data_IF_081643482322
#
_entry.id   IF_081643482322
#
_cell.length_a   1.000
_cell.length_b   1.000
_cell.length_c   1.000
_cell.angle_alpha   90.00
_cell.angle_beta   90.00
_cell.angle_gamma   90.00
#
_symmetry.space_group_name_H-M   'P 1'
#
loop_
_entity.id
_entity.type
_entity.pdbx_description
1 polymer ?
#
# COMPACT_ATOMS: atom_id res chain seq x y z
N UNK A 1 33.12 20.41 7.57
CA UNK A 1 33.38 18.81 6.68
C UNK A 1 32.21 18.19 5.92
N UNK A 2 32.24 19.00 4.21
CA UNK A 2 31.56 18.25 3.31
C UNK A 2 31.64 16.90 3.31
N UNK A 3 30.79 15.65 3.68
CA UNK A 3 30.80 14.42 3.17
C UNK A 3 30.60 14.21 1.84
N UNK A 4 31.41 13.93 0.71
CA UNK A 4 31.85 14.02 -0.40
C UNK A 4 30.95 12.74 -0.94
N UNK A 5 29.97 12.45 -0.83
CA UNK A 5 29.58 11.08 -1.11
C UNK A 5 29.97 11.02 -2.81
N UNK A 6 30.69 9.76 -2.68
CA UNK A 6 31.29 9.15 -3.71
C UNK A 6 30.68 8.48 -5.01
N UNK A 7 29.73 9.28 -6.04
CA UNK A 7 28.85 9.23 -7.12
C UNK A 7 29.66 7.89 -7.90
N UNK A 8 28.97 6.23 -7.62
CA UNK A 8 29.30 5.40 -8.54
C UNK A 8 28.82 5.37 -9.63
N UNK A 9 28.95 5.63 -11.09
CA UNK A 9 28.66 5.77 -12.25
C UNK A 9 27.68 4.55 -12.78
N UNK A 10 26.31 4.76 -13.35
CA UNK A 10 25.37 4.19 -13.76
C UNK A 10 25.83 3.00 -14.39
N UNK A 11 26.49 1.29 -14.05
CA UNK A 11 26.86 0.98 -14.22
C UNK A 11 25.73 -0.12 -15.35
N UNK A 12 25.87 -0.47 -16.77
CA UNK A 12 24.72 -0.90 -17.13
C UNK A 12 24.39 -1.94 -16.28
N UNK A 13 22.70 -2.55 -16.67
CA UNK A 13 22.27 -3.29 -15.52
C UNK A 13 22.66 -4.75 -16.21
N UNK A 14 22.53 -5.85 -15.20
CA UNK A 14 23.23 -7.03 -15.41
C UNK A 14 22.08 -7.44 -16.49
N UNK A 15 22.37 -8.48 -17.60
CA UNK A 15 21.55 -8.95 -18.81
C UNK A 15 20.17 -9.77 -17.56
N UNK A 16 20.65 -10.66 -16.51
CA UNK A 16 19.70 -10.79 -15.49
C UNK A 16 18.45 -9.60 -15.09
N UNK A 17 18.67 -8.57 -15.31
CA UNK A 17 18.15 -7.39 -14.67
C UNK A 17 17.31 -6.62 -15.93
N UNK A 18 17.70 -7.01 -17.03
CA UNK A 18 17.43 -6.16 -18.33
C UNK A 18 15.86 -7.48 -18.67
N UNK A 19 16.43 -8.99 -18.49
CA UNK A 19 15.62 -10.02 -18.37
C UNK A 19 14.55 -9.59 -17.48
N UNK A 20 14.38 -9.23 -16.60
CA UNK A 20 13.50 -8.81 -15.42
C UNK A 20 12.89 -7.61 -15.78
N UNK A 21 13.18 -6.62 -16.10
CA UNK A 21 12.49 -5.28 -16.45
C UNK A 21 11.59 -5.70 -17.99
N UNK A 22 12.13 -6.59 -18.64
CA UNK A 22 11.12 -6.89 -20.27
C UNK A 22 10.24 -7.53 -19.13
N UNK A 23 10.41 -8.72 -18.76
CA UNK A 23 8.92 -9.71 -18.36
C UNK A 23 8.26 -8.42 -17.64
N UNK A 24 8.20 -7.38 -16.40
CA UNK A 24 7.37 -6.89 -16.23
C UNK A 24 6.94 -5.83 -16.92
N UNK A 25 7.65 -5.52 -18.26
CA UNK A 25 7.30 -4.84 -19.44
C UNK A 25 5.97 -5.73 -20.10
N UNK A 26 6.23 -6.59 -20.06
CA UNK A 26 4.87 -7.58 -20.60
C UNK A 26 3.80 -7.80 -19.89
N UNK A 27 4.18 -7.72 -18.51
CA UNK A 27 3.07 -8.35 -17.60
C UNK A 27 2.43 -6.99 -17.11
N UNK A 28 2.61 -5.70 -17.26
CA UNK A 28 2.28 -4.10 -17.68
C UNK A 28 1.42 -4.34 -19.02
N UNK A 29 1.59 -4.33 -19.93
CA UNK A 29 1.36 -4.02 -20.94
C UNK A 29 -0.31 -5.51 -21.36
N UNK A 30 -0.37 -6.41 -20.85
CA UNK A 30 -1.24 -7.25 -20.30
C UNK A 30 -2.28 -7.00 -19.70
N UNK A 31 -1.62 -6.08 -18.63
CA UNK A 31 -2.38 -5.21 -17.40
C UNK A 31 -3.29 -4.24 -17.76
N UNK A 32 -2.48 -3.63 -18.46
CA UNK A 32 -3.12 -2.21 -19.33
C UNK A 32 -3.87 -2.66 -20.34
N UNK A 33 -3.77 -3.66 -21.22
CA UNK A 33 -4.40 -3.80 -22.33
C UNK A 33 -6.44 -4.81 -21.39
N UNK A 34 -5.75 -5.44 -20.16
CA UNK A 34 -6.71 -6.55 -19.93
C UNK A 34 -7.57 -4.73 -19.04
N UNK A 35 -7.16 -3.78 -18.43
CA UNK A 35 -7.62 -2.48 -17.69
C UNK A 35 -8.73 -1.93 -18.65
N UNK A 36 -8.27 -1.86 -19.94
CA UNK A 36 -9.07 -0.77 -21.35
C UNK A 36 -10.22 -2.10 -21.62
N UNK A 37 -9.86 -3.20 -21.48
CA UNK A 37 -11.25 -4.06 -21.83
C UNK A 37 -12.36 -4.08 -21.36
N UNK A 38 -11.95 -4.33 -19.81
CA UNK A 38 -12.76 -4.37 -18.73
C UNK A 38 -13.81 -2.67 -18.35
N UNK A 39 -12.79 -1.49 -18.89
CA UNK A 39 -13.67 -0.32 -19.01
C UNK A 39 -14.55 -0.34 -20.21
N UNK A 40 -14.06 -0.76 -21.82
CA UNK A 40 -14.98 -1.00 -22.72
C UNK A 40 -16.21 -1.82 -22.54
N UNK A 41 -15.85 -2.96 -21.96
CA UNK A 41 -16.82 -4.07 -22.30
C UNK A 41 -17.56 -4.37 -20.49
N UNK A 42 -17.29 -3.33 -19.88
CA UNK A 42 -17.41 -3.58 -18.07
C UNK A 42 -17.23 -4.68 -17.89
N UNK A 43 -17.56 -5.21 -16.53
CA UNK A 43 -17.06 -6.16 -15.72
C UNK A 43 -17.92 -7.59 -16.37
N UNK A 44 -18.70 -7.61 -17.58
CA UNK A 44 -19.37 -8.97 -17.89
C UNK A 44 -17.96 -9.78 -18.05
N UNK A 45 -16.58 -9.53 -18.59
CA UNK A 45 -15.71 -10.08 -19.02
C UNK A 45 -15.22 -10.48 -17.46
N UNK A 46 -15.39 -10.18 -16.81
CA UNK A 46 -14.44 -10.74 -15.84
C UNK A 46 -15.09 -12.03 -14.45
N UNK A 47 -15.96 -12.55 -15.03
CA UNK A 47 -16.54 -13.85 -14.94
C UNK A 47 -17.22 -14.12 -13.22
N UNK A 48 -17.37 -12.27 -13.32
CA UNK A 48 -18.28 -12.32 -11.95
C UNK A 48 -20.22 -13.15 -12.17
N UNK A 49 -20.49 -13.18 -11.00
CA UNK A 49 -22.16 -13.47 -11.22
C UNK A 49 -22.53 -13.01 -9.85
N UNK A 50 -24.00 -12.84 -10.43
CA UNK A 50 -24.88 -12.09 -8.73
C UNK A 50 -24.85 -12.95 -7.61
N UNK A 51 -24.30 -14.27 -7.52
CA UNK A 51 -24.27 -14.87 -6.71
C UNK A 51 -22.25 -14.69 -5.81
N UNK A 52 -21.38 -14.09 -6.74
CA UNK A 52 -20.39 -13.98 -6.26
C UNK A 52 -20.06 -12.64 -6.73
N UNK A 53 -20.10 -11.32 -6.70
CA UNK A 53 -20.24 -9.99 -7.13
C UNK A 53 -18.81 -9.31 -6.75
N UNK A 54 -17.80 -9.83 -6.38
CA UNK A 54 -16.54 -9.64 -6.15
C UNK A 54 -15.62 -9.92 -6.67
N UNK A 55 -15.91 -10.89 -6.65
CA UNK A 55 -14.53 -12.33 -7.63
C UNK A 55 -13.84 -12.15 -7.12
N UNK A 56 -12.45 -12.06 -8.25
CA UNK A 56 -10.91 -11.54 -7.83
C UNK A 56 -10.27 -10.57 -7.59
N UNK A 57 -11.43 -9.36 -7.95
CA UNK A 57 -10.92 -8.47 -7.88
C UNK A 57 -10.48 -7.72 -6.44
N UNK A 58 -12.05 -8.31 -5.39
CA UNK A 58 -11.76 -7.37 -4.02
C UNK A 58 -10.99 -9.02 -3.64
N UNK A 59 -10.79 -10.14 -4.03
CA UNK A 59 -9.81 -10.53 -3.15
C UNK A 59 -8.56 -10.49 -3.62
N UNK A 60 -7.78 -9.90 -4.63
CA UNK A 60 -6.85 -9.01 -4.86
C UNK A 60 -6.52 -8.00 -4.20
N UNK A 61 -7.20 -6.75 -3.88
CA UNK A 61 -7.69 -5.50 -2.83
C UNK A 61 -7.38 -5.95 -1.67
N UNK A 62 -7.66 -7.44 -0.93
CA UNK A 62 -7.76 -6.99 0.71
C UNK A 62 -6.27 -7.92 0.56
N UNK A 63 -5.80 -8.59 -0.25
CA UNK A 63 -4.17 -9.48 0.12
C UNK A 63 -3.23 -8.08 -0.22
N UNK A 64 -3.68 -7.09 -1.39
CA UNK A 64 -2.39 -6.14 -1.43
C UNK A 64 -2.57 -5.35 0.23
N UNK A 65 -3.60 -5.04 0.41
CA UNK A 65 -3.81 -3.88 1.63
C UNK A 65 -3.24 -4.91 3.04
N UNK A 66 -3.69 -6.36 2.66
CA UNK A 66 -2.72 -6.76 4.36
C UNK A 66 -1.89 -6.91 3.87
N UNK A 67 -0.79 -7.53 2.91
CA UNK A 67 1.08 -7.08 2.73
C UNK A 67 1.10 -5.97 3.03
N UNK A 68 0.70 -4.87 2.26
CA UNK A 68 1.01 -3.18 2.74
C UNK A 68 0.73 -2.96 4.44
N UNK A 69 -0.03 -3.48 4.61
CA UNK A 69 0.01 -3.89 6.97
C UNK A 69 1.23 -3.54 7.08
N UNK A 70 2.77 -4.07 6.59
CA UNK A 70 3.49 -3.62 7.40
C UNK A 70 4.07 -2.58 7.59
N UNK A 71 3.74 -1.68 6.97
CA UNK A 71 4.24 0.03 6.97
C UNK A 71 3.83 0.69 8.36
N UNK A 72 2.57 0.45 8.55
CA UNK A 72 1.60 0.56 10.20
C UNK A 72 2.57 -0.07 11.15
N UNK A 73 2.50 -1.18 11.07
CA UNK A 73 3.07 -2.28 12.44
C UNK A 73 4.43 -1.76 12.75
N UNK A 74 5.71 -1.92 11.99
CA UNK A 74 6.68 -1.82 11.84
C UNK A 74 6.80 -0.20 12.37
N UNK A 75 6.03 0.82 11.98
CA UNK A 75 5.89 2.73 12.51
C UNK A 75 5.77 2.51 13.81
N UNK A 76 4.22 1.84 14.48
CA UNK A 76 4.32 1.68 15.42
C UNK A 76 5.28 0.86 16.68
N UNK A 77 5.90 -0.65 16.16
CA UNK A 77 6.58 -0.39 16.73
C UNK A 77 8.07 0.07 17.35
N UNK A 78 8.59 0.66 15.96
CA UNK A 78 9.52 2.06 16.29
C UNK A 78 9.51 3.24 17.06
N UNK A 79 7.93 3.66 16.90
CA UNK A 79 7.86 4.85 16.87
C UNK A 79 7.32 4.79 18.45
N UNK A 80 6.14 4.11 18.46
CA UNK A 80 5.19 4.11 19.63
C UNK A 80 5.92 3.33 21.03
N UNK A 81 6.65 1.77 20.39
CA UNK A 81 7.57 1.11 21.22
C UNK A 81 9.11 1.24 21.95
N UNK A 82 9.22 2.10 20.67
CA UNK A 82 10.50 2.72 20.83
C UNK A 82 11.80 1.44 20.45
N UNK A 83 11.10 0.95 19.98
CA UNK A 83 12.07 -0.69 18.90
C UNK A 83 13.12 -0.10 18.10
N UNK A 84 13.96 0.82 18.41
CA UNK A 84 14.78 1.37 17.44
C UNK A 84 15.85 0.37 16.68
N UNK A 85 15.60 -1.08 16.50
CA UNK A 85 16.39 -2.04 15.97
C UNK A 85 15.64 -1.97 14.80
N UNK A 86 14.49 -2.23 14.48
CA UNK A 86 13.70 -1.58 12.91
C UNK A 86 13.69 -1.02 12.37
N UNK A 87 14.27 0.22 12.80
CA UNK A 87 14.48 1.56 12.00
C UNK A 87 15.00 1.34 10.90
N UNK A 88 16.00 0.24 10.44
CA UNK A 88 16.78 0.08 8.94
C UNK A 88 15.42 -0.69 8.04
N UNK A 89 14.31 -1.33 8.24
CA UNK A 89 12.96 -1.83 7.95
C UNK A 89 12.28 -1.11 7.51
N UNK A 90 11.47 -0.02 8.03
CA UNK A 90 10.89 0.94 8.19
C UNK A 90 10.64 1.59 6.47
N UNK A 91 11.61 1.84 6.27
CA UNK A 91 11.66 2.61 4.75
C UNK A 91 11.25 1.50 3.55
N UNK A 92 11.22 0.08 3.69
CA UNK A 92 11.18 -1.01 3.51
C UNK A 92 9.88 -1.30 3.40
N UNK A 93 9.05 -1.10 4.25
CA UNK A 93 7.72 -1.30 4.92
C UNK A 93 6.83 -0.04 4.50
N UNK A 94 6.99 1.05 4.01
CA UNK A 94 6.30 2.33 3.83
C UNK A 94 6.41 2.13 2.66
N UNK A 95 8.01 1.76 1.65
CA UNK A 95 7.43 1.32 0.08
C UNK A 95 6.56 0.23 -0.17
N UNK A 96 6.78 -0.87 0.63
CA UNK A 96 5.73 -2.02 0.15
C UNK A 96 4.23 -1.99 0.53
N UNK A 97 4.33 -0.92 1.89
CA UNK A 97 3.02 -0.27 1.86
C UNK A 97 2.25 0.47 1.04
N UNK A 98 2.94 1.63 0.50
CA UNK A 98 2.68 2.27 -0.26
C UNK A 98 2.23 1.55 -1.56
N UNK A 99 3.37 0.24 -2.38
CA UNK A 99 2.98 -0.26 -3.56
C UNK A 99 1.50 -1.09 -3.35
N UNK A 100 1.45 -1.46 -2.38
CA UNK A 100 -0.06 -2.54 -2.08
C UNK A 100 -0.90 -1.68 -1.91
N UNK A 101 -1.14 -0.70 -1.04
CA UNK A 101 -2.50 0.46 -0.94
C UNK A 101 -2.56 1.17 -2.43
N UNK A 102 -1.67 1.28 -3.40
CA UNK A 102 -1.64 1.72 -4.57
C UNK A 102 -2.00 0.62 -5.80
N UNK A 103 -1.95 -0.65 -5.66
CA UNK A 103 -2.27 -1.94 -6.34
C UNK A 103 -3.98 -2.03 -6.13
N UNK A 104 -4.36 -2.07 -4.62
CA UNK A 104 -5.52 -1.79 -3.92
C UNK A 104 -6.37 -1.07 -4.53
N UNK A 105 -5.89 0.13 -4.44
CA UNK A 105 -6.81 1.46 -5.07
C UNK A 105 -6.98 1.51 -7.05
N UNK A 106 -5.92 0.73 -7.30
CA UNK A 106 -6.12 0.42 -8.90
C UNK A 106 -7.15 -0.55 -9.26
N UNK A 107 -6.97 -1.67 -8.44
CA UNK A 107 -8.10 -2.92 -8.18
C UNK A 107 -9.03 -2.55 -8.32
N UNK A 108 -9.41 -1.57 -6.94
CA UNK A 108 -10.77 -0.66 -6.96
C UNK A 108 -11.31 -0.33 -7.84
N UNK A 109 -10.65 0.65 -8.65
CA UNK A 109 -11.21 1.40 -9.70
C UNK A 109 -11.51 0.67 -10.79
N UNK A 110 -10.94 -0.08 -11.14
CA UNK A 110 -11.54 -1.37 -11.84
C UNK A 110 -12.89 -2.44 -11.93
N UNK A 111 -12.50 -2.70 -10.82
CA UNK A 111 -14.06 -3.15 -10.01
C UNK A 111 -15.38 -2.54 -9.80
N UNK A 112 -15.09 -1.26 -9.65
CA UNK A 112 -16.21 -0.09 -10.25
C UNK A 112 -16.92 -0.23 -11.36
N UNK A 113 -17.79 -0.72 -11.66
CA UNK A 113 -18.77 -0.37 -12.73
C UNK A 113 -19.12 1.05 -13.50
N UNK A 114 -18.88 2.08 -12.30
CA UNK A 114 -19.11 3.39 -12.61
C UNK A 114 -17.83 4.64 -12.44
N UNK A 115 -17.02 4.23 -12.90
CA UNK A 115 -15.18 5.04 -12.44
C UNK A 115 -15.41 6.38 -12.77
N UNK A 116 -16.44 6.59 -13.34
CA UNK A 116 -16.74 7.97 -13.40
C UNK A 116 -17.37 8.52 -12.33
N UNK A 117 -17.83 8.09 -11.23
CA UNK A 117 -18.39 8.25 -10.25
C UNK A 117 -17.35 8.30 -9.17
N UNK A 118 -16.55 7.86 -9.54
CA UNK A 118 -15.41 7.48 -7.68
C UNK A 118 -15.01 8.55 -7.32
N UNK A 119 -15.68 9.55 -7.70
CA UNK A 119 -15.05 10.85 -6.36
C UNK A 119 -16.41 11.17 -5.92
N UNK A 120 -17.75 10.67 -5.86
CA UNK A 120 -18.50 10.59 -4.98
C UNK A 120 -18.30 11.17 -3.34
N UNK A 121 -17.93 9.72 -2.96
CA UNK A 121 -17.97 9.71 -1.31
C UNK A 121 -17.04 10.66 -0.56
N UNK A 122 -16.58 11.65 -1.48
CA UNK A 122 -15.39 12.81 -0.63
C UNK A 122 -16.48 14.24 -1.10
N UNK A 123 -17.13 13.95 -2.07
CA UNK A 123 -18.36 15.07 -1.98
C UNK A 123 -19.73 14.76 -0.65
N UNK A 124 -20.27 13.82 -1.42
CA UNK A 124 -21.53 13.25 -0.63
C UNK A 124 -21.34 12.20 0.61
N UNK A 125 -21.25 12.17 1.52
CA UNK A 125 -20.82 11.65 2.60
C UNK A 125 -22.36 10.78 3.45
N UNK A 126 -21.72 9.51 3.22
CA UNK A 126 -22.73 8.63 3.96
C UNK A 126 -21.97 8.25 5.53
N UNK A 127 -22.46 8.83 6.38
CA UNK A 127 -21.45 8.01 7.60
C UNK A 127 -22.19 6.39 7.94
N UNK A 128 -23.16 6.22 7.65
CA UNK A 128 -23.95 4.92 7.73
C UNK A 128 -23.00 3.73 6.88
N UNK A 129 -22.31 3.94 5.67
CA UNK A 129 -22.07 3.07 5.16
C UNK A 129 -20.81 2.68 5.35
N UNK A 130 -20.16 1.48 5.91
CA UNK A 130 -18.72 1.11 6.06
C UNK A 130 -17.90 1.13 4.89
N UNK A 131 -18.59 1.04 3.52
CA UNK A 131 -17.66 1.13 2.21
C UNK A 131 -17.28 2.65 2.61
N UNK A 132 -18.19 3.93 2.62
CA UNK A 132 -17.48 5.29 2.58
C UNK A 132 -16.55 5.56 4.03
N UNK A 133 -16.36 4.27 4.91
CA UNK A 133 -15.19 5.16 6.16
C UNK A 133 -13.94 4.27 5.28
N UNK A 134 -14.44 3.13 4.83
CA UNK A 134 -13.29 2.68 3.72
C UNK A 134 -12.40 3.24 2.70
N UNK A 135 -13.57 4.01 2.67
CA UNK A 135 -12.46 5.28 1.47
C UNK A 135 -12.06 6.34 1.86
N UNK A 136 -12.64 7.00 2.98
CA UNK A 136 -11.87 7.89 3.35
C UNK A 136 -10.41 7.45 4.21
N UNK A 137 -10.35 6.43 5.11
CA UNK A 137 -9.85 6.20 5.68
C UNK A 137 -8.63 5.24 4.79
N UNK A 138 -8.56 4.89 3.66
CA UNK A 138 -7.61 4.71 1.99
C UNK A 138 -6.82 5.93 1.85
N UNK A 139 -8.01 6.97 1.77
CA UNK A 139 -7.79 8.27 1.16
C UNK A 139 -6.62 8.78 2.21
N UNK A 140 -7.25 8.87 3.26
CA UNK A 140 -5.86 9.48 4.25
C UNK A 140 -4.76 8.50 4.62
N UNK A 141 -4.99 7.60 4.70
CA UNK A 141 -3.75 6.78 4.83
C UNK A 141 -2.83 6.72 3.76
N UNK A 142 -3.31 6.68 2.12
CA UNK A 142 -2.86 6.87 1.24
C UNK A 142 -1.67 7.95 1.22
N UNK A 143 -2.65 9.34 1.33
CA UNK A 143 -1.64 10.62 1.96
C UNK A 143 0.01 10.62 2.65
N UNK A 144 -1.07 9.82 4.28
CA UNK A 144 0.34 9.84 5.16
C UNK A 144 1.67 9.39 4.26
N UNK A 145 0.81 7.88 3.76
CA UNK A 145 2.09 7.04 2.93
C UNK A 145 2.81 7.74 1.69
N UNK A 146 2.25 8.75 1.44
CA UNK A 146 3.66 9.52 0.37
C UNK A 146 3.60 10.71 1.19
N UNK A 147 3.26 10.85 1.93
CA UNK A 147 3.98 12.00 3.33
C UNK A 147 5.33 11.58 3.56
N UNK A 148 4.99 9.88 4.32
CA UNK A 148 6.56 9.31 4.51
C UNK A 148 7.53 9.10 3.39
N UNK A 149 7.35 8.43 2.49
CA UNK A 149 8.05 8.93 0.92
C UNK A 149 8.69 9.40 0.30
N UNK A 150 7.89 11.22 0.96
CA UNK A 150 8.25 12.24 0.30
C UNK A 150 10.26 12.61 0.66
N UNK A 151 10.44 12.00 1.79
CA UNK A 151 11.76 12.83 2.02
C UNK A 151 13.00 12.10 1.29
N UNK A 152 12.69 10.67 0.94
CA UNK A 152 13.23 10.10 0.10
C UNK A 152 13.18 10.19 -1.51
N UNK A 153 11.80 10.83 -1.94
CA UNK A 153 11.76 11.13 -3.05
C UNK A 153 12.58 12.51 -3.57
N UNK A 154 12.39 13.21 -2.63
CA UNK A 154 13.13 14.93 -2.75
C UNK A 154 14.38 14.51 -3.10
N UNK A 155 15.01 13.54 -1.88
CA UNK A 155 16.83 13.41 -1.84
C UNK A 155 17.28 12.89 -3.52
N UNK A 156 16.51 12.44 -4.56
CA UNK A 156 16.77 11.83 -5.40
C UNK A 156 17.02 13.10 -6.60
N UNK A 157 18.45 12.95 -7.58
CA UNK A 157 19.23 13.70 -8.44
C UNK A 157 17.79 14.93 -9.44
N UNK A 158 16.65 14.09 -9.67
CA UNK A 158 15.72 15.05 -10.11
C UNK A 158 14.86 16.18 -9.18
N UNK A 159 14.63 16.01 -8.16
CA UNK A 159 13.67 16.36 -7.39
C UNK A 159 14.33 17.35 -6.45
N UNK A 160 15.34 17.20 -6.32
CA UNK A 160 16.12 17.68 -5.12
C UNK A 160 17.48 19.13 -5.81
N UNK A 161 16.37 19.39 -7.05
CA UNK A 161 16.95 20.43 -7.35
C UNK A 161 16.46 22.06 -7.21
N UNK A 162 14.73 21.39 -6.49
CA UNK A 162 13.94 22.36 -6.53
C UNK A 162 13.85 22.81 -4.92
N UNK A 163 14.06 24.15 -4.07
CA UNK A 163 14.71 24.17 -2.87
C UNK A 163 13.14 24.49 -2.01
N UNK A 164 12.31 24.60 -2.42
CA UNK A 164 10.97 24.53 -1.58
C UNK A 164 10.42 23.09 -1.18
N UNK A 165 10.94 22.21 -2.06
CA UNK A 165 10.47 20.35 -2.07
C UNK A 165 11.84 20.19 -0.16
N UNK A 166 12.68 21.22 -0.55
CA UNK A 166 13.32 20.26 0.08
C UNK A 166 13.00 20.92 1.93
N UNK A 167 12.08 22.21 2.04
CA UNK A 167 11.83 22.46 2.83
C UNK A 167 10.30 22.02 3.31
N UNK A 168 9.82 21.20 2.35
CA UNK A 168 8.85 20.62 2.87
C UNK A 168 8.68 19.28 3.08
N UNK A 169 9.74 18.74 2.51
CA UNK A 169 10.23 17.13 3.36
C UNK A 169 10.88 17.53 4.67
N UNK A 170 11.86 18.78 4.71
CA UNK A 170 12.24 18.74 6.33
C UNK A 170 11.24 18.82 7.51
N UNK A 171 9.88 19.88 6.98
CA UNK A 171 8.62 19.77 7.93
C UNK A 171 8.17 18.65 8.03
N UNK A 172 7.97 17.65 7.25
CA UNK A 172 7.50 16.50 7.09
C UNK A 172 8.21 15.39 7.62
N UNK A 173 9.47 15.23 7.79
CA UNK A 173 10.71 14.48 8.96
C UNK A 173 10.04 15.00 10.03
N UNK A 174 9.87 16.24 10.28
CA UNK A 174 9.60 16.75 11.91
C UNK A 174 8.39 15.91 12.22
N UNK A 175 7.63 15.47 11.32
CA UNK A 175 6.18 15.27 11.86
C UNK A 175 5.95 13.57 11.81
N UNK A 176 6.76 13.66 11.17
CA UNK A 176 6.87 11.44 10.97
C UNK A 176 6.13 10.77 11.82
N UNK A 177 7.13 11.23 13.42
CA UNK A 177 6.39 10.61 14.41
C UNK A 177 4.78 10.76 14.67
N UNK A 178 4.22 12.13 14.41
CA UNK A 178 3.18 12.28 14.52
C UNK A 178 2.03 11.17 13.59
N UNK A 179 2.60 11.51 12.58
CA UNK A 179 2.01 10.95 11.22
C UNK A 179 2.19 9.62 11.21
N UNK A 180 2.62 8.57 12.08
CA UNK A 180 3.23 7.64 12.21
C UNK A 180 1.92 6.85 13.28
N UNK A 181 2.21 7.81 14.55
CA UNK A 181 0.59 7.70 15.71
C UNK A 181 -0.83 7.82 14.79
N UNK A 182 -0.99 8.79 14.32
CA UNK A 182 -2.33 9.27 12.97
C UNK A 182 -2.38 8.10 11.58
N UNK A 183 -1.51 7.55 11.08
CA UNK A 183 -1.56 6.63 10.32
C UNK A 183 -1.80 5.39 10.51
N UNK A 184 -1.49 4.87 12.39
CA UNK A 184 -1.63 3.19 12.71
C UNK A 184 -3.15 3.43 13.46
N UNK A 185 -3.85 4.43 13.93
CA UNK A 185 -4.88 4.92 14.33
C UNK A 185 -5.55 4.89 12.63
N UNK A 186 -5.98 5.63 11.78
CA UNK A 186 -6.53 5.38 10.78
C UNK A 186 -6.26 3.87 10.10
N UNK A 187 -5.05 3.28 9.76
CA UNK A 187 -5.14 1.77 9.65
C UNK A 187 -5.87 0.89 10.18
N UNK A 188 -5.86 0.74 11.66
CA UNK A 188 -6.32 0.19 12.16
C UNK A 188 -8.46 0.11 11.72
N UNK A 189 -8.44 1.49 11.81
CA UNK A 189 -10.04 1.67 11.71
C UNK A 189 -10.26 1.36 9.77
N UNK A 190 -9.26 1.54 8.88
CA UNK A 190 -9.01 0.58 7.85
C UNK A 190 -9.61 -0.70 7.83
N UNK A 191 -8.38 -1.00 8.51
CA UNK A 191 -8.94 -2.62 8.70
C UNK A 191 -9.95 -3.53 9.42
N UNK A 192 -10.16 -2.60 10.77
CA UNK A 192 -11.64 -2.72 11.10
C UNK A 192 -12.85 -2.88 10.22
N UNK A 193 -12.97 -1.83 9.83
CA UNK A 193 -14.13 -1.15 8.40
C UNK A 193 -14.21 -2.13 7.70
N UNK A 194 -12.81 -2.42 7.10
CA UNK A 194 -12.84 -3.63 5.81
C UNK A 194 -13.62 -5.09 6.11
N UNK A 195 -13.23 -5.22 7.41
CA UNK A 195 -13.60 -7.08 8.08
C UNK A 195 -15.19 -6.34 8.22
N UNK A 196 -15.69 -4.92 9.11
CA UNK A 196 -17.10 -4.93 9.35
C UNK A 196 -17.52 -4.87 7.92
N UNK A 197 -17.42 -4.12 6.87
CA UNK A 197 -18.16 -4.95 5.52
C UNK A 197 -18.32 -6.29 5.45
N UNK A 198 -17.80 -7.29 5.49
CA UNK A 198 -17.93 -8.27 5.62
C UNK A 198 -19.12 -8.99 6.96
N UNK A 199 -18.52 -8.81 8.31
CA UNK A 199 -19.40 -8.78 9.36
C UNK A 199 -20.70 -8.69 9.38
N UNK A 200 -21.62 -7.31 8.11
CA UNK A 200 -22.73 -6.93 8.57
C UNK A 200 -23.54 -7.87 7.44
N UNK A 201 -22.78 -8.83 6.36
CA UNK A 201 -23.61 -9.49 5.22
C UNK A 201 -24.58 -10.40 5.27
N UNK A 202 -25.78 -10.08 6.62
CA UNK A 202 -26.68 -11.16 7.12
C UNK A 202 -26.76 -12.13 6.03
N UNK A 203 -26.95 -11.98 5.04
CA UNK A 203 -27.83 -13.01 3.75
C UNK A 203 -26.42 -13.57 3.02
N UNK A 204 -24.89 -13.43 3.58
CA UNK A 204 -23.79 -14.53 3.50
C UNK A 204 -23.23 -15.12 4.66
N UNK A 205 -24.03 -16.46 4.95
CA UNK A 205 -23.84 -17.03 6.21
C UNK A 205 -22.49 -17.53 6.13
N UNK A 206 -21.79 -17.60 5.15
CA UNK A 206 -20.05 -18.12 5.42
C UNK A 206 -18.98 -16.83 5.36
N UNK A 207 -19.71 -15.70 5.20
CA UNK A 207 -18.93 -13.96 5.61
C UNK A 207 -19.36 -13.87 6.73
N UNK A 208 -20.80 -13.83 6.92
CA UNK A 208 -21.30 -13.11 8.06
C UNK A 208 -20.60 -13.44 9.49
N UNK A 209 -19.46 -12.81 10.16
CA UNK A 209 -19.37 -13.24 11.18
C UNK A 209 -18.71 -12.27 12.39
N UNK A 210 -19.72 -11.49 13.24
CA UNK A 210 -19.26 -10.75 14.11
C UNK A 210 -17.84 -10.25 14.37
N UNK A 211 -16.79 -11.59 14.25
CA UNK A 211 -15.63 -11.12 14.91
C UNK A 211 -14.92 -10.99 13.55
N UNK A 212 -15.19 -10.27 12.39
CA UNK A 212 -14.48 -10.16 11.46
C UNK A 212 -13.54 -9.19 10.99
N UNK A 213 -14.46 -8.02 11.63
CA UNK A 213 -12.92 -6.57 12.06
C UNK A 213 -12.11 -7.05 12.83
N UNK A 214 -12.03 -7.94 14.17
CA UNK A 214 -10.99 -8.33 14.76
C UNK A 214 -10.19 -8.79 13.80
N UNK A 215 -10.87 -10.26 13.22
CA UNK A 215 -10.02 -10.81 12.36
C UNK A 215 -8.98 -10.43 11.21
N UNK A 216 -9.88 -9.41 10.73
CA UNK A 216 -8.90 -8.70 9.45
C UNK A 216 -7.71 -7.74 10.13
N UNK A 217 -8.13 -7.36 10.84
CA UNK A 217 -6.88 -6.52 12.32
C UNK A 217 -5.90 -7.62 12.34
N UNK A 218 -5.91 -8.69 12.99
CA UNK A 218 -5.10 -9.82 12.96
C UNK A 218 -4.23 -10.26 12.08
N UNK A 219 -5.10 -10.61 10.88
CA UNK A 219 -4.34 -11.24 9.67
C UNK A 219 -3.45 -10.17 9.21
N UNK A 220 -3.81 -8.79 8.76
CA UNK A 220 -3.00 -7.76 8.67
C UNK A 220 -1.37 -7.38 9.25
N UNK A 221 -2.09 -7.79 10.79
CA UNK A 221 -0.90 -7.70 11.15
C UNK A 221 0.34 -8.91 11.48
N UNK A 222 -0.01 -9.73 11.44
CA UNK A 222 0.21 -11.39 10.88
C UNK A 222 0.99 -11.08 9.09
N UNK A 223 0.31 -10.65 8.17
CA UNK A 223 0.76 -10.67 6.70
C UNK A 223 2.22 -9.69 6.90
N UNK A 224 1.64 -8.51 7.41
CA UNK A 224 2.71 -7.86 6.78
C UNK A 224 3.85 -7.61 6.94
N UNK A 225 3.93 -7.53 8.29
CA UNK A 225 5.48 -7.74 8.92
C UNK A 225 6.20 -8.73 8.36
N UNK A 226 5.05 -9.84 8.57
CA UNK A 226 6.02 -11.13 7.74
C UNK A 226 6.58 -10.99 6.32
N UNK A 227 5.34 -10.56 5.52
CA UNK A 227 6.03 -10.10 4.48
C UNK A 227 7.07 -8.83 4.42
N UNK A 228 6.92 -8.08 4.80
CA UNK A 228 8.32 -7.06 4.94
C UNK A 228 9.51 -7.81 5.14
N UNK A 229 9.60 -8.54 6.03
CA UNK A 229 10.51 -9.41 6.59
C UNK A 229 11.77 -10.08 5.43
N UNK A 230 10.12 -11.15 4.99
CA UNK A 230 10.94 -12.29 3.83
C UNK A 230 11.10 -11.51 2.55
N UNK A 231 10.95 -9.87 2.44
CA UNK A 231 10.70 -9.00 1.06
C UNK A 231 12.64 -8.48 1.34
N UNK A 232 12.97 -8.24 2.76
CA UNK A 232 14.45 -7.83 3.58
C UNK A 232 14.81 -8.67 3.43
N UNK A 233 14.79 -10.01 3.52
CA UNK A 233 15.95 -11.23 3.84
C UNK A 233 15.97 -11.78 1.97
N UNK A 234 14.81 -11.64 1.16
CA UNK A 234 15.28 -11.82 -0.03
C UNK A 234 16.10 -10.85 -1.21
N UNK A 235 15.96 -9.56 -0.50
CA UNK A 235 16.54 -8.59 -1.24
C UNK A 235 17.82 -8.31 -0.63
N UNK A 236 18.06 -8.72 0.61
CA UNK A 236 19.81 -9.15 1.41
C UNK A 236 20.20 -10.45 0.53
N UNK A 237 19.56 -11.30 0.37
CA UNK A 237 20.43 -12.25 -0.71
C UNK A 237 20.83 -12.22 -1.89
N UNK A 238 19.69 -11.10 -2.78
CA UNK A 238 20.53 -10.75 -3.95
C UNK A 238 21.13 -9.78 -3.78
N UNK A 239 21.69 -8.71 -3.09
CA UNK A 239 22.30 -8.09 -3.38
C UNK A 239 23.63 -8.15 -2.23
N UNK A 240 23.62 -9.31 -1.65
CA UNK A 240 24.96 -9.31 -0.56
C UNK A 240 24.91 -8.46 0.47
N UNK A 241 23.90 -7.59 0.91
CA UNK A 241 24.06 -6.76 1.75
C UNK A 241 23.01 -7.06 2.89
N UNK A 242 23.49 -6.88 4.32
CA UNK A 242 22.57 -7.45 5.40
C UNK A 242 21.69 -5.86 5.51
N UNK A 243 20.26 -6.06 5.28
CA UNK A 243 18.88 -5.13 5.56
C UNK A 243 18.36 -5.40 6.68
N UNK A 244 18.43 -6.77 7.58
CA UNK A 244 18.17 -7.13 8.82
C UNK A 244 19.10 -7.15 10.03
N UNK A 245 18.58 -6.46 10.69
CA UNK A 245 19.56 -6.15 11.92
C UNK A 245 19.65 -7.63 12.92
N UNK A 246 20.80 -7.82 13.47
CA UNK A 246 21.03 -9.17 14.05
C UNK A 246 20.46 -9.58 15.23
#
# INVERSE_FOLDING_TARGET
MAVSVKREPFQLPSLGFLLWLGFLGICLVIGLYSAIMVFVKGLVITNMADNVPWGLWITIDLSAIALGAGAFTLSAIVYIFGIKRLQPIIRLAVLIGFAGYTSALLTLVMDIGRPDRFWHPWVFWNIHSVLWEVTMCITIYLIILVSEIDPLVVETKFFGRWPFLRKIAHFLHKLTPYLAVLGLVISLLHQSSLGAAYGVIKSRPIWFKPSMPIMFVLSAIAAGPGFTAATAYVLGWITGKRTTPD
#
